data_IF_727693396236
#
_entry.id   IF_727693396236
#
_cell.length_a   1.000
_cell.length_b   1.000
_cell.length_c   1.000
_cell.angle_alpha   90.00
_cell.angle_beta   90.00
_cell.angle_gamma   90.00
#
_symmetry.space_group_name_H-M   'P 1'
#
loop_
_entity.id
_entity.type
_entity.pdbx_description
1 polymer ?
#
# COMPACT_ATOMS: atom_id res chain seq x y z
N UNK A 1 14.47 -8.99 0.55
CA UNK A 1 13.88 -8.08 -0.33
C UNK A 1 14.44 -6.97 0.70
N UNK A 2 15.13 -5.91 -0.07
CA UNK A 2 14.97 -4.40 0.87
C UNK A 2 14.16 -3.34 1.50
N UNK A 3 14.53 -2.85 2.37
CA UNK A 3 13.45 -1.80 3.26
C UNK A 3 12.95 -0.59 1.96
N UNK A 4 14.37 -0.58 0.77
CA UNK A 4 13.76 -0.27 -0.52
C UNK A 4 12.70 -0.22 -1.43
N UNK A 5 12.65 -1.48 -1.22
CA UNK A 5 11.54 -2.99 -2.30
C UNK A 5 10.05 -2.63 -1.38
N UNK A 6 10.11 -1.95 -0.17
CA UNK A 6 8.96 -2.01 1.07
C UNK A 6 8.08 -0.67 0.09
N UNK A 7 9.42 0.66 0.26
CA UNK A 7 9.26 2.17 -0.74
C UNK A 7 8.37 1.85 -1.38
N UNK A 8 9.19 0.96 -2.46
CA UNK A 8 8.67 0.97 -3.91
C UNK A 8 7.25 0.45 -4.17
N UNK A 9 6.77 -1.25 -3.08
CA UNK A 9 5.61 -1.32 -3.32
C UNK A 9 4.62 -0.40 -2.54
N UNK A 10 5.03 0.02 -1.97
CA UNK A 10 4.18 1.23 -1.24
C UNK A 10 3.28 2.36 -2.13
N UNK A 11 4.33 2.57 -2.86
CA UNK A 11 4.40 3.63 -3.65
C UNK A 11 3.04 2.87 -5.05
N UNK A 12 3.74 1.67 -5.38
CA UNK A 12 3.20 0.81 -6.53
C UNK A 12 1.09 0.56 -6.21
N UNK A 13 1.44 0.29 -4.81
CA UNK A 13 -0.18 -0.08 -4.46
C UNK A 13 -0.85 1.33 -4.29
N UNK A 14 -0.20 2.16 -4.06
CA UNK A 14 -1.17 4.01 -4.38
C UNK A 14 -1.28 3.72 -5.63
N UNK A 15 -0.45 3.53 -6.27
CA UNK A 15 -0.79 3.85 -8.24
C UNK A 15 -2.55 2.80 -8.58
N UNK A 16 -2.21 1.95 -8.26
CA UNK A 16 -2.91 0.52 -8.31
C UNK A 16 -4.40 0.73 -7.72
N UNK A 17 -4.26 1.22 -6.52
CA UNK A 17 -5.42 1.97 -6.10
C UNK A 17 -6.09 3.19 -7.11
N UNK A 18 -5.37 3.98 -7.00
CA UNK A 18 -5.69 5.05 -8.07
C UNK A 18 -6.82 4.51 -8.90
N UNK A 19 -5.95 3.55 -9.86
CA UNK A 19 -6.13 3.06 -10.66
C UNK A 19 -7.43 2.01 -10.85
N UNK A 20 -7.56 1.35 -10.00
CA UNK A 20 -8.91 1.06 -9.55
C UNK A 20 -10.11 1.88 -9.54
N UNK A 21 -9.53 2.82 -8.38
CA UNK A 21 -10.58 4.21 -8.21
C UNK A 21 -11.48 4.37 -9.54
N UNK A 22 -10.20 5.26 -9.97
CA UNK A 22 -10.83 5.48 -11.42
C UNK A 22 -11.60 4.83 -12.55
N UNK A 23 -11.13 3.69 -12.32
CA UNK A 23 -12.10 2.35 -13.07
C UNK A 23 -13.47 2.42 -12.20
N UNK A 24 -13.88 2.31 -11.13
CA UNK A 24 -15.05 1.90 -10.02
C UNK A 24 -15.72 3.24 -9.93
N UNK A 25 -15.28 4.44 -10.76
CA UNK A 25 -15.99 6.06 -10.91
C UNK A 25 -16.73 5.74 -11.94
N UNK A 26 -15.55 5.33 -13.21
CA UNK A 26 -16.35 5.31 -15.02
C UNK A 26 -17.04 4.04 -14.73
N UNK A 27 -17.45 2.88 -13.65
CA UNK A 27 -18.28 2.10 -14.15
C UNK A 27 -19.37 2.22 -12.87
N UNK A 28 -19.86 3.97 -12.59
CA UNK A 28 -20.63 4.29 -11.58
C UNK A 28 -20.55 4.05 -10.52
N UNK A 29 -19.87 3.40 -9.90
CA UNK A 29 -19.57 3.73 -8.51
C UNK A 29 -19.37 4.11 -7.43
N UNK A 30 -20.18 4.45 -6.86
CA UNK A 30 -20.00 5.49 -5.86
C UNK A 30 -19.32 5.10 -4.81
N UNK A 31 -17.99 5.75 -4.95
CA UNK A 31 -16.75 5.52 -3.65
C UNK A 31 -16.87 6.12 -2.28
N UNK A 32 -17.24 5.59 -1.36
CA UNK A 32 -17.21 6.07 0.28
C UNK A 32 -15.47 6.19 0.34
N UNK A 33 -15.46 7.22 1.65
CA UNK A 33 -14.16 7.68 1.87
C UNK A 33 -13.52 5.80 2.79
N UNK A 34 -14.17 5.28 3.22
CA UNK A 34 -13.61 4.11 3.83
C UNK A 34 -13.09 2.89 2.88
N UNK A 35 -13.42 3.04 1.46
CA UNK A 35 -13.14 2.19 0.65
C UNK A 35 -11.84 2.14 0.30
N UNK A 36 -11.12 3.74 0.15
CA UNK A 36 -9.43 4.27 0.28
C UNK A 36 -8.44 2.81 0.85
N UNK A 37 -8.79 3.27 1.84
CA UNK A 37 -8.70 2.15 2.75
C UNK A 37 -8.36 0.55 2.65
N UNK A 38 -10.06 0.18 2.46
CA UNK A 38 -10.03 -1.11 1.97
C UNK A 38 -9.29 -1.78 0.77
N UNK A 39 -9.32 -1.21 -0.15
CA UNK A 39 -8.54 -1.31 -1.58
C UNK A 39 -7.21 -1.28 -0.95
N UNK A 40 -6.70 -0.28 -0.63
CA UNK A 40 -5.32 -0.67 -0.53
C UNK A 40 -4.77 -1.96 0.44
N UNK A 41 -5.51 -1.70 1.29
CA UNK A 41 -5.44 -3.36 1.90
C UNK A 41 -5.70 -4.46 1.53
N UNK A 42 -6.40 -4.68 0.64
CA UNK A 42 -6.41 -5.79 -0.04
C UNK A 42 -5.19 -5.67 -1.16
N UNK A 43 -5.37 -4.80 -1.76
CA UNK A 43 -4.08 -4.68 -2.96
C UNK A 43 -2.75 -5.24 -2.28
N UNK A 44 -2.29 -5.04 -0.64
CA UNK A 44 -1.21 -4.85 -0.20
C UNK A 44 -1.66 -6.55 0.54
N UNK A 45 -2.31 -7.00 0.85
CA UNK A 45 -2.37 -8.11 1.59
C UNK A 45 -2.28 -8.96 -0.23
N UNK A 46 -2.84 -8.87 -1.47
CA UNK A 46 -2.80 -9.78 -2.26
C UNK A 46 -0.91 -9.65 -2.75
N UNK A 47 -0.25 -8.54 -2.97
CA UNK A 47 1.31 -8.13 -3.04
C UNK A 47 2.04 -9.16 -1.79
N UNK A 48 1.53 -8.73 -0.68
CA UNK A 48 2.16 -9.67 0.52
C UNK A 48 1.90 -10.92 0.94
N UNK A 49 0.87 -11.32 0.50
CA UNK A 49 0.58 -12.90 0.36
C UNK A 49 1.35 -13.77 -1.33
N UNK A 50 1.14 -13.22 -2.58
CA UNK A 50 1.58 -13.60 -3.85
C UNK A 50 2.63 -13.31 -3.51
N UNK A 51 3.76 -12.08 -3.30
CA UNK A 51 5.24 -12.12 -3.27
C UNK A 51 5.80 -13.04 -2.27
N UNK A 52 5.09 -13.57 -1.20
CA UNK A 52 5.66 -13.96 -0.10
C UNK A 52 6.23 -13.13 0.51
N UNK A 53 6.12 -12.19 0.61
CA UNK A 53 6.89 -10.26 1.23
C UNK A 53 7.12 -11.04 3.10
N UNK A 54 7.97 -11.14 3.83
CA UNK A 54 7.59 -11.28 4.96
C UNK A 54 8.60 -10.36 5.74
N UNK A 55 7.92 -9.23 6.16
CA UNK A 55 8.27 -8.36 7.17
C UNK A 55 9.55 -8.40 8.22
N UNK A 56 9.20 -9.52 8.64
CA UNK A 56 10.63 -10.16 9.72
C UNK A 56 12.01 -10.26 9.35
N UNK A 57 11.93 -11.13 7.92
CA UNK A 57 13.20 -11.06 6.83
C UNK A 57 13.82 -10.06 6.42
N UNK A 58 12.79 -9.11 6.03
CA UNK A 58 13.23 -7.81 5.88
C UNK A 58 14.15 -7.01 6.78
N UNK A 59 13.36 -6.81 8.11
CA UNK A 59 13.74 -6.53 9.38
C UNK A 59 14.98 -7.00 9.66
N UNK A 60 15.32 -8.12 9.79
CA UNK A 60 16.58 -8.74 10.02
C UNK A 60 17.51 -8.58 9.20
N UNK A 61 17.55 -8.06 7.95
CA UNK A 61 18.55 -7.83 7.19
C UNK A 61 19.01 -6.43 7.96
N UNK A 62 18.26 -5.84 8.71
CA UNK A 62 18.55 -4.01 9.12
C UNK A 62 19.04 -4.04 10.81
N UNK A 63 18.26 -4.78 11.22
CA UNK A 63 18.63 -5.32 12.87
C UNK A 63 18.99 -6.59 12.69
N UNK A 64 20.70 -6.96 13.31
CA UNK A 64 21.35 -8.60 14.05
C UNK A 64 20.11 -9.37 14.62
N UNK A 65 19.45 -9.21 14.51
CA UNK A 65 18.12 -9.85 15.37
C UNK A 65 17.47 -10.99 14.67
N UNK A 66 17.26 -12.22 14.85
CA UNK A 66 16.50 -13.20 14.27
C UNK A 66 15.14 -13.36 15.34
N UNK A 67 14.37 -12.77 14.63
CA UNK A 67 12.82 -12.93 14.99
C UNK A 67 12.28 -13.92 15.42
N UNK A 68 12.26 -15.23 14.73
CA UNK A 68 11.94 -16.57 15.37
C UNK A 68 10.20 -17.02 14.92
N UNK A 69 9.66 -16.20 14.73
CA UNK A 69 8.26 -15.76 14.20
C UNK A 69 7.56 -16.30 13.38
N UNK A 70 6.91 -17.32 13.06
CA UNK A 70 5.93 -18.26 11.72
C UNK A 70 5.96 -17.32 11.05
N UNK A 71 6.27 -17.91 9.34
CA UNK A 71 6.09 -16.26 8.19
C UNK A 71 5.05 -16.41 7.94
N UNK A 72 4.08 -16.59 8.66
CA UNK A 72 2.81 -16.21 8.00
C UNK A 72 2.27 -14.95 8.88
N UNK A 73 2.82 -14.88 10.10
CA UNK A 73 2.71 -13.93 10.64
C UNK A 73 3.55 -12.66 10.05
N UNK A 74 4.79 -12.50 9.85
CA UNK A 74 5.80 -11.54 8.96
C UNK A 74 5.05 -11.21 7.66
N UNK A 75 4.47 -11.93 7.12
CA UNK A 75 3.59 -11.66 5.85
C UNK A 75 2.03 -10.58 5.72
N UNK A 76 1.52 -10.93 6.91
CA UNK A 76 0.69 -10.07 7.18
C UNK A 76 1.26 -8.91 8.07
N UNK A 77 1.98 -8.63 8.60
CA UNK A 77 2.35 -7.69 9.12
C UNK A 77 2.86 -6.70 7.92
N UNK A 78 3.40 -7.52 6.96
CA UNK A 78 3.73 -6.69 6.20
C UNK A 78 2.91 -5.97 5.23
N UNK A 79 1.38 -7.30 4.76
CA UNK A 79 0.61 -6.25 4.43
C UNK A 79 -0.05 -5.00 4.77
N UNK A 80 -0.06 -5.42 6.36
CA UNK A 80 -0.38 -4.17 7.34
C UNK A 80 0.25 -2.73 7.02
N UNK A 81 1.83 -2.91 6.88
CA UNK A 81 2.45 -2.44 7.05
C UNK A 81 2.85 -1.15 5.42
N UNK A 82 2.71 -1.74 4.34
CA UNK A 82 2.35 -1.71 2.97
C UNK A 82 0.95 -0.87 3.10
N UNK A 83 -0.60 -1.48 3.48
CA UNK A 83 -0.77 -1.03 3.63
C UNK A 83 -1.02 0.57 4.05
N UNK A 84 -0.75 0.70 4.79
CA UNK A 84 -0.27 1.74 5.91
C UNK A 84 0.74 3.04 5.21
N UNK A 85 1.34 1.97 4.36
CA UNK A 85 2.46 3.00 4.10
C UNK A 85 2.31 4.23 2.61
N UNK A 86 0.90 3.10 1.76
CA UNK A 86 0.33 3.26 0.82
C UNK A 86 -0.47 4.59 1.03
N UNK A 87 -1.22 4.90 2.12
CA UNK A 87 -1.74 5.60 2.41
C UNK A 87 -1.37 6.80 2.78
N UNK A 88 0.16 6.59 3.31
CA UNK A 88 1.19 7.82 3.70
C UNK A 88 1.73 8.33 2.61
N UNK A 89 1.63 7.34 1.53
CA UNK A 89 2.40 8.16 0.28
C UNK A 89 1.00 9.11 -0.81
N UNK A 90 0.09 8.52 -0.16
CA UNK A 90 -1.12 9.14 -0.79
C UNK A 90 -1.13 10.41 -0.33
N UNK A 91 -1.20 10.79 1.11
CA UNK A 91 -1.55 11.86 1.69
C UNK A 91 0.15 12.74 1.48
N UNK A 92 1.16 12.25 1.01
CA UNK A 92 2.20 13.03 0.61
C UNK A 92 2.18 13.76 -0.74
N UNK A 93 1.47 12.81 -1.47
CA UNK A 93 1.16 13.18 -2.97
C UNK A 93 0.16 14.43 -2.87
N UNK A 94 -0.62 14.06 -2.32
CA UNK A 94 -1.82 15.15 -1.71
C UNK A 94 -0.91 16.44 -1.38
N UNK A 95 -0.18 16.37 -0.36
CA UNK A 95 0.36 17.91 -0.35
C UNK A 95 1.40 18.34 -1.15
N UNK A 96 2.05 17.49 -2.02
CA UNK A 96 2.95 18.08 -3.34
C UNK A 96 2.17 18.62 -4.29
N UNK A 97 1.16 17.69 -4.46
CA UNK A 97 -0.03 18.69 -5.48
C UNK A 97 -0.75 18.81 -5.16
N UNK A 98 -1.41 19.92 -3.92
CA UNK A 98 -2.45 20.64 -3.96
C UNK A 98 -3.06 20.93 -4.74
N UNK A 99 -3.77 20.30 -5.61
CA UNK A 99 -4.59 20.47 -6.71
C UNK A 99 -5.96 21.48 -6.05
N UNK A 100 -6.00 22.83 -6.50
CA UNK A 100 -6.94 23.64 -6.49
C UNK A 100 -8.27 22.57 -7.35
N UNK A 101 -9.21 22.71 -6.54
CA UNK A 101 -10.65 21.86 -6.91
C UNK A 101 -10.79 22.41 -8.61
N UNK A 102 -10.75 21.57 -9.17
CA UNK A 102 -11.31 21.57 -10.49
C UNK A 102 -10.66 20.73 -11.70
N UNK A 103 -9.41 20.67 -11.74
CA UNK A 103 -8.50 19.52 -13.06
C UNK A 103 -8.47 18.81 -12.52
N UNK A 104 -9.10 17.52 -12.80
CA UNK A 104 -8.55 15.87 -13.36
C UNK A 104 -8.89 15.46 -12.25
N UNK A 105 -9.94 14.89 -11.83
CA UNK A 105 -9.74 13.54 -10.64
C UNK A 105 -9.15 12.22 -11.18
N UNK A 106 -7.73 12.39 -11.07
CA UNK A 106 -6.98 11.35 -11.32
C UNK A 106 -6.27 10.74 -9.40
N UNK A 107 -6.79 11.91 -8.48
CA UNK A 107 -5.60 11.91 -7.46
C UNK A 107 -7.08 12.31 -6.41
#
# INVERSE_FOLDING_TARGET
MTIQAFVILAVLIEAFTGLIKTLLQNFGVVLKDWMDQLISLVLAVAVAAGGKVDFFVVLSQVLPINFGLPPVVGIVLSAVVLARGSNAVHDLLKKLNPSKEGSLRIW
#
